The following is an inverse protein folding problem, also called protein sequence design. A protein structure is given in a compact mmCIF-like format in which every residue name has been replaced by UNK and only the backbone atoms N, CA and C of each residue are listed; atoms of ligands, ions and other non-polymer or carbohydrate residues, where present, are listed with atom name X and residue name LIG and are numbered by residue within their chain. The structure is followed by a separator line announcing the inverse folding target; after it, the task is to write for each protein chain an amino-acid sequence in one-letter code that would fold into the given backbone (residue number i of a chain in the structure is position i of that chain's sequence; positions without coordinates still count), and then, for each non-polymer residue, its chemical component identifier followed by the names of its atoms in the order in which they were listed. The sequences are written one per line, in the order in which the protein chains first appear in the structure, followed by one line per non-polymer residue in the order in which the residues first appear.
data_IF_508920645950
#
_entry.id   IF_508920645950
#
_cell.length_a   1.000
_cell.length_b   1.000
_cell.length_c   1.000
_cell.angle_alpha   90.00
_cell.angle_beta   90.00
_cell.angle_gamma   90.00
#
_symmetry.space_group_name_H-M   'P 1'
#
loop_
_entity.id
_entity.type
_entity.pdbx_description
1 polymer ?
#
# COMPACT_ATOMS: atom_id res chain seq x y z
N UNK A 1 5.83 35.01 42.58
CA UNK A 1 7.10 35.00 42.42
C UNK A 1 6.83 35.46 40.46
N UNK A 2 7.81 35.51 39.75
CA UNK A 2 7.69 36.02 38.06
C UNK A 2 7.96 34.24 37.64
N UNK A 3 8.57 33.23 37.97
CA UNK A 3 8.19 32.15 37.79
C UNK A 3 6.71 31.53 38.31
N UNK A 4 6.22 32.02 38.61
CA UNK A 4 4.79 31.45 39.12
C UNK A 4 3.84 31.83 38.01
N UNK A 5 3.98 33.10 37.42
CA UNK A 5 2.67 33.91 36.54
C UNK A 5 2.97 32.38 35.37
N UNK A 6 1.84 32.65 34.59
CA UNK A 6 1.25 31.93 33.04
C UNK A 6 1.76 33.26 32.28
N UNK A 7 2.50 32.92 31.22
CA UNK A 7 2.66 33.42 29.97
C UNK A 7 2.11 32.62 28.82
N UNK A 8 1.62 33.62 27.73
CA UNK A 8 1.41 33.27 26.63
C UNK A 8 2.37 33.66 25.80
N UNK A 9 3.43 32.08 25.15
CA UNK A 9 4.71 32.46 24.71
C UNK A 9 4.38 32.26 22.89
N UNK A 10 4.49 32.89 22.25
CA UNK A 10 4.78 32.69 21.03
C UNK A 10 5.50 31.58 20.77
N UNK A 11 4.38 30.56 19.84
CA UNK A 11 5.29 29.46 19.13
C UNK A 11 5.84 28.10 20.36
N UNK A 12 5.12 28.37 21.06
CA UNK A 12 5.91 27.08 22.46
C UNK A 12 4.25 26.95 23.05
N UNK A 13 4.49 25.70 23.69
CA UNK A 13 3.37 25.10 24.12
C UNK A 13 3.52 25.29 25.79
N UNK A 14 4.58 25.66 26.25
CA UNK A 14 5.08 26.52 27.86
C UNK A 14 4.46 27.40 27.68
N UNK A 15 3.53 27.39 28.87
CA UNK A 15 3.08 28.43 29.56
C UNK A 15 3.59 28.94 31.10
N UNK A 16 5.20 28.24 31.24
CA UNK A 16 5.41 28.70 32.28
C UNK A 16 7.29 29.12 32.04
N UNK A 17 7.62 30.01 32.92
CA UNK A 17 9.35 30.40 33.04
C UNK A 17 9.58 29.71 34.18
N UNK A 18 11.11 29.33 34.63
CA UNK A 18 11.32 28.21 35.37
C UNK A 18 12.27 29.69 35.97
N UNK A 19 12.52 29.10 37.31
CA UNK A 19 13.27 30.20 37.93
C UNK A 19 14.44 30.71 37.37
N UNK A 20 15.02 29.27 37.48
CA UNK A 20 16.77 29.97 36.51
C UNK A 20 17.03 30.14 35.26
N UNK A 21 15.50 30.07 34.34
CA UNK A 21 15.32 30.39 32.88
C UNK A 21 15.24 32.21 33.11
N UNK A 22 14.88 32.94 34.16
CA UNK A 22 14.46 34.45 34.60
C UNK A 22 15.70 35.02 34.76
N UNK A 23 16.65 34.15 35.57
CA UNK A 23 17.64 34.36 36.35
C UNK A 23 18.84 34.27 35.29
N UNK A 24 18.96 33.64 34.10
CA UNK A 24 20.00 33.47 33.08
C UNK A 24 19.71 34.36 31.91
N UNK A 25 18.43 34.69 32.08
CA UNK A 25 18.15 35.93 31.40
C UNK A 25 18.57 37.29 31.73
N UNK A 26 18.34 37.64 32.72
CA UNK A 26 18.79 39.00 33.61
C UNK A 26 19.93 39.18 34.01
N UNK A 27 20.99 37.75 34.35
CA UNK A 27 22.16 38.02 33.71
C UNK A 27 22.87 38.25 32.52
N UNK A 28 22.71 37.62 31.34
CA UNK A 28 22.36 37.41 30.04
C UNK A 28 22.23 39.33 29.52
N UNK A 29 21.51 39.67 29.95
CA UNK A 29 20.66 41.19 30.07
C UNK A 29 22.22 42.01 30.18
N UNK A 30 22.57 41.49 32.17
CA UNK A 30 23.30 42.80 32.65
C UNK A 30 24.94 42.53 31.74
N UNK A 31 25.24 41.22 30.93
CA UNK A 31 26.23 41.56 29.98
C UNK A 31 26.17 41.77 28.80
N UNK A 32 25.35 42.30 28.38
CA UNK A 32 25.63 42.61 27.17
C UNK A 32 23.78 42.87 26.18
N UNK A 33 23.47 43.41 27.18
CA UNK A 33 21.67 44.49 26.94
C UNK A 33 20.72 43.40 26.24
N UNK A 34 20.04 43.95 25.27
CA UNK A 34 18.68 42.35 24.72
C UNK A 34 19.37 41.57 23.68
N UNK A 35 20.68 42.48 23.06
CA UNK A 35 21.32 41.13 22.48
C UNK A 35 21.86 40.33 22.28
N UNK A 36 22.13 39.91 24.00
CA UNK A 36 22.84 39.36 24.44
C UNK A 36 21.72 37.83 24.72
N UNK A 37 20.16 38.60 24.91
CA UNK A 37 18.95 37.58 24.76
C UNK A 37 18.56 36.94 23.09
N UNK A 38 19.06 37.13 22.53
CA UNK A 38 19.48 36.42 21.41
C UNK A 38 19.89 35.36 21.18
N UNK A 39 19.10 34.28 20.68
CA UNK A 39 19.75 32.68 21.08
C UNK A 39 20.65 32.53 19.54
N UNK A 40 21.77 32.37 20.48
CA UNK A 40 23.00 32.13 19.91
C UNK A 40 22.77 30.49 19.36
N UNK A 41 23.37 30.84 17.83
CA UNK A 41 23.33 29.58 17.06
C UNK A 41 24.27 28.66 17.51
N UNK A 42 23.62 27.28 17.78
CA UNK A 42 24.04 26.10 18.37
C UNK A 42 25.42 25.92 17.37
N UNK A 43 27.07 25.80 18.30
CA UNK A 43 27.82 25.64 17.37
C UNK A 43 27.91 24.22 17.07
N UNK A 44 27.21 23.22 17.23
CA UNK A 44 27.11 21.83 16.42
C UNK A 44 26.63 22.01 15.37
N UNK A 45 25.68 22.76 14.79
CA UNK A 45 24.75 22.84 13.45
C UNK A 45 25.83 22.84 12.40
N UNK A 46 25.44 21.18 12.10
CA UNK A 46 25.99 20.71 10.86
C UNK A 46 26.89 19.52 10.96
N UNK A 47 27.14 19.59 12.22
CA UNK A 47 28.19 18.00 12.63
C UNK A 47 27.39 17.19 12.47
N UNK A 48 27.73 15.90 11.78
CA UNK A 48 26.74 14.50 12.37
C UNK A 48 27.50 14.23 12.99
N UNK A 49 26.32 13.30 14.55
CA UNK A 49 27.40 12.67 15.36
C UNK A 49 27.66 11.44 14.72
N UNK A 50 27.36 10.77 13.29
CA UNK A 50 27.63 9.46 13.34
C UNK A 50 28.86 9.50 12.69
N UNK A 51 29.21 8.75 12.85
CA UNK A 51 31.13 8.20 12.87
C UNK A 51 31.23 8.39 11.21
N UNK A 52 32.47 8.18 11.08
CA UNK A 52 32.74 8.48 9.61
C UNK A 52 32.37 7.30 8.75
N UNK A 53 32.65 6.09 8.77
CA UNK A 53 32.76 5.00 8.53
C UNK A 53 31.19 4.77 7.98
N UNK A 54 30.56 5.16 9.11
CA UNK A 54 29.06 4.48 8.78
C UNK A 54 28.66 5.99 7.96
N UNK A 55 28.98 6.96 7.82
CA UNK A 55 28.55 8.02 6.97
C UNK A 55 28.86 7.50 5.56
N UNK A 56 30.22 7.13 5.00
CA UNK A 56 30.36 6.77 4.20
C UNK A 56 29.63 5.46 3.69
N UNK A 57 29.46 4.65 4.40
CA UNK A 57 28.27 3.46 4.27
C UNK A 57 26.96 4.02 3.95
N UNK A 58 26.59 4.70 4.53
CA UNK A 58 25.28 6.04 4.89
C UNK A 58 25.00 6.27 3.17
N UNK A 59 26.33 6.53 2.37
CA UNK A 59 26.63 7.73 1.01
C UNK A 59 26.42 6.53 0.06
N UNK A 60 27.09 5.59 0.10
CA UNK A 60 27.72 4.66 -0.98
C UNK A 60 26.23 4.00 -1.07
N UNK A 61 25.84 3.65 0.19
CA UNK A 61 24.13 2.48 -0.31
C UNK A 61 22.71 3.83 -1.10
N UNK A 62 23.18 5.36 -0.64
CA UNK A 62 21.93 6.00 -1.45
C UNK A 62 22.96 6.24 -2.54
N UNK A 63 23.83 6.13 -3.24
CA UNK A 63 24.17 6.62 -4.60
C UNK A 63 24.08 5.41 -5.01
N UNK A 64 24.19 4.03 -4.51
CA UNK A 64 24.13 2.63 -4.83
C UNK A 64 22.70 2.57 -6.14
N UNK A 65 21.91 3.49 -4.67
CA UNK A 65 20.51 3.34 -5.14
C UNK A 65 19.78 4.56 -4.47
N UNK A 66 19.79 5.78 -5.89
CA UNK A 66 18.55 6.91 -4.85
C UNK A 66 17.79 6.76 -4.49
N UNK A 67 16.56 5.75 -4.62
CA UNK A 67 15.87 5.42 -4.62
C UNK A 67 15.22 5.14 -3.38
N UNK A 68 16.33 4.64 -2.20
CA UNK A 68 16.31 3.50 -0.88
C UNK A 68 16.31 4.99 0.26
N UNK A 69 14.87 4.67 1.15
CA UNK A 69 14.43 5.35 1.65
C UNK A 69 15.78 5.64 3.05
N UNK A 70 15.48 6.25 3.93
CA UNK A 70 15.97 6.36 5.05
C UNK A 70 16.04 5.19 6.12
N UNK A 71 14.96 4.64 6.22
CA UNK A 71 14.44 3.63 7.21
C UNK A 71 14.85 2.17 6.38
N UNK A 72 15.57 2.30 5.39
CA UNK A 72 16.03 0.94 4.15
C UNK A 72 17.54 1.18 4.83
N UNK A 73 18.23 2.22 4.74
CA UNK A 73 19.83 2.74 5.52
C UNK A 73 19.58 2.11 6.44
N UNK A 74 19.19 2.34 7.54
CA UNK A 74 19.09 2.09 8.61
C UNK A 74 19.23 0.47 8.90
N UNK A 75 18.12 -0.32 8.53
CA UNK A 75 17.78 -1.38 8.13
C UNK A 75 19.11 -2.47 7.69
N UNK A 76 19.36 -2.15 6.27
CA UNK A 76 20.40 -2.11 5.59
C UNK A 76 21.70 -2.41 5.93
N UNK A 77 22.21 -1.28 6.66
CA UNK A 77 23.27 -1.12 7.95
C UNK A 77 23.16 -2.21 8.85
N UNK A 78 22.19 -2.00 9.83
CA UNK A 78 21.98 -3.20 10.92
C UNK A 78 21.89 -4.52 10.09
N UNK A 79 21.74 -4.90 9.34
CA UNK A 79 21.68 -6.48 8.73
C UNK A 79 22.63 -6.66 8.29
N UNK A 80 23.52 -5.84 7.51
CA UNK A 80 25.44 -6.05 7.50
C UNK A 80 26.25 -5.87 8.53
N UNK A 81 25.31 -5.51 9.76
CA UNK A 81 26.37 -5.66 11.12
C UNK A 81 27.10 -4.28 11.25
N UNK A 82 27.03 -3.17 10.52
CA UNK A 82 27.92 -2.23 10.38
C UNK A 82 27.37 -1.35 11.35
N UNK A 83 26.36 -1.20 12.18
CA UNK A 83 25.80 -0.45 13.04
C UNK A 83 24.58 -1.32 14.32
N UNK A 84 24.59 -0.80 15.31
CA UNK A 84 23.59 -1.73 16.40
C UNK A 84 22.25 -1.32 16.04
N UNK A 85 21.45 -2.13 16.42
CA UNK A 85 19.50 -1.97 15.85
C UNK A 85 19.59 -0.68 16.88
N UNK A 86 18.57 0.29 16.41
CA UNK A 86 18.58 1.82 17.00
C UNK A 86 19.26 2.75 17.19
N UNK A 87 20.77 2.09 16.79
CA UNK A 87 21.96 3.30 16.76
C UNK A 87 22.17 4.62 15.85
N UNK A 88 20.93 3.81 14.74
CA UNK A 88 20.80 5.04 13.81
C UNK A 88 19.41 6.03 13.80
N UNK A 89 19.54 6.74 13.76
CA UNK A 89 18.23 7.77 14.51
C UNK A 89 17.48 8.32 12.84
N UNK A 90 16.47 8.08 12.64
CA UNK A 90 16.06 9.09 11.11
C UNK A 90 16.61 10.38 11.13
N UNK A 91 16.25 10.78 11.88
CA UNK A 91 16.54 12.98 11.93
C UNK A 91 18.50 12.95 11.60
N UNK A 92 19.06 11.79 12.00
CA UNK A 92 20.09 12.37 11.93
C UNK A 92 20.86 11.66 10.46
N UNK A 93 20.24 10.72 9.58
CA UNK A 93 20.42 10.12 8.61
C UNK A 93 20.01 11.18 7.39
N UNK A 94 18.44 11.59 7.73
CA UNK A 94 18.22 12.72 6.96
C UNK A 94 18.84 14.17 6.81
N UNK A 95 19.78 14.49 7.64
CA UNK A 95 20.79 15.80 8.25
C UNK A 95 21.90 15.25 7.24
N UNK A 96 22.47 14.19 7.19
CA UNK A 96 23.48 13.84 6.64
C UNK A 96 23.31 13.89 5.08
N UNK A 97 22.01 13.16 4.59
CA UNK A 97 21.72 13.11 3.43
C UNK A 97 21.24 14.90 2.96
N UNK A 98 20.95 15.12 3.11
CA UNK A 98 20.24 17.14 3.41
C UNK A 98 22.27 17.59 2.97
N UNK A 99 22.65 17.49 3.99
CA UNK A 99 24.15 18.49 3.82
C UNK A 99 25.03 17.77 2.60
N UNK A 100 24.74 16.36 2.05
CA UNK A 100 25.09 15.86 0.86
C UNK A 100 24.34 15.91 -0.53
N UNK A 101 23.17 16.87 -0.38
CA UNK A 101 22.59 16.91 -1.57
C UNK A 101 21.55 15.40 -1.93
N UNK A 102 21.65 14.46 -1.05
CA UNK A 102 21.19 13.64 -1.72
C UNK A 102 19.64 13.36 -1.08
N UNK A 103 18.97 14.80 -0.44
CA UNK A 103 17.49 14.42 -0.35
C UNK A 103 16.75 14.26 -1.29
N UNK A 104 15.88 13.52 -0.74
CA UNK A 104 14.43 13.47 -2.14
C UNK A 104 14.18 15.08 -2.44
N UNK A 105 13.67 15.35 -3.84
CA UNK A 105 12.92 16.49 -4.21
C UNK A 105 12.17 17.07 -3.39
N UNK A 106 11.95 18.40 -3.21
CA UNK A 106 10.59 19.46 -2.18
C UNK A 106 9.36 18.57 -4.05
N UNK A 107 8.39 17.90 -2.92
CA UNK A 107 6.72 18.69 -3.38
C UNK A 107 6.29 19.34 -3.25
N UNK A 108 5.28 20.35 -3.79
CA UNK A 108 5.19 21.29 -3.47
C UNK A 108 3.69 21.22 -1.87
N UNK A 109 3.60 22.43 -1.33
CA UNK A 109 2.77 22.29 -0.22
C UNK A 109 1.48 22.44 -0.67
N UNK A 110 0.36 21.47 -0.54
CA UNK A 110 -0.84 20.87 -0.25
C UNK A 110 -1.32 21.73 0.81
N UNK A 111 -2.66 22.11 0.91
CA UNK A 111 -3.68 22.79 1.67
C UNK A 111 -3.61 21.70 2.75
N UNK A 112 -4.14 22.12 4.55
CA UNK A 112 -4.11 20.56 4.97
C UNK A 112 -5.61 20.51 5.25
N UNK A 113 -6.06 19.63 4.52
CA UNK A 113 -7.88 19.24 4.95
C UNK A 113 -7.11 18.07 6.36
N UNK A 114 -8.92 18.67 6.36
CA UNK A 114 -8.56 17.13 8.37
C UNK A 114 -9.26 16.15 7.64
N UNK A 115 -8.41 15.37 7.57
CA UNK A 115 -8.55 13.86 7.04
C UNK A 115 -8.57 13.12 8.40
N UNK A 116 -9.40 12.56 9.09
CA UNK A 116 -9.97 11.69 10.04
C UNK A 116 -9.65 10.46 9.92
N UNK A 117 -8.73 10.02 10.23
CA UNK A 117 -8.15 8.11 9.82
C UNK A 117 -9.15 7.62 10.72
N UNK A 118 -10.40 7.04 9.81
CA UNK A 118 -10.76 5.59 9.96
C UNK A 118 -9.76 4.65 10.09
N UNK A 119 -10.11 3.61 11.02
CA UNK A 119 -9.60 2.25 10.70
C UNK A 119 -10.35 0.71 11.66
N UNK A 120 -10.64 0.25 10.14
CA UNK A 120 -11.57 -1.18 10.54
C UNK A 120 -11.32 -1.96 11.98
N UNK A 121 -11.90 -2.59 13.03
CA UNK A 121 -11.51 -2.75 14.54
C UNK A 121 -10.97 -4.29 14.06
N UNK A 122 -11.30 -4.91 12.95
CA UNK A 122 -10.80 -6.40 12.81
C UNK A 122 -10.58 -6.73 11.39
N UNK A 123 -9.63 -7.81 11.07
CA UNK A 123 -8.87 -8.00 10.13
C UNK A 123 -10.28 -8.97 9.35
N UNK A 124 -10.52 -8.48 8.36
CA UNK A 124 -11.35 -8.98 7.55
C UNK A 124 -13.08 -8.14 7.49
N UNK A 125 -12.92 -6.91 8.11
CA UNK A 125 -13.97 -6.13 8.37
C UNK A 125 -13.64 -5.41 6.96
N UNK A 126 -12.91 -5.10 6.28
CA UNK A 126 -12.97 -3.80 5.17
C UNK A 126 -11.33 -4.49 4.45
N UNK A 127 -11.54 -4.78 3.59
CA UNK A 127 -10.48 -4.92 1.93
C UNK A 127 -10.59 -3.58 1.45
N UNK A 128 -9.43 -2.95 1.16
CA UNK A 128 -9.29 -2.02 -0.15
C UNK A 128 -8.48 -2.18 -1.03
N UNK A 129 -9.29 -2.30 -1.99
CA UNK A 129 -8.52 -2.46 -3.78
C UNK A 129 -8.77 -1.46 -4.53
N UNK A 130 -7.59 -1.20 -5.06
CA UNK A 130 -6.89 -0.13 -6.09
C UNK A 130 -5.64 -0.64 -7.33
N UNK A 131 -5.33 -0.19 -8.26
CA UNK A 131 -4.78 -0.75 -9.21
C UNK A 131 -3.72 0.30 -9.53
N UNK A 132 -2.44 -0.04 -9.82
CA UNK A 132 -1.70 0.83 -9.65
C UNK A 132 -0.54 0.11 -11.08
N UNK A 133 -0.01 1.47 -11.67
CA UNK A 133 0.57 1.29 -13.12
C UNK A 133 1.74 0.46 -12.56
N UNK A 134 2.27 -0.86 -13.14
CA UNK A 134 3.71 -1.12 -12.94
C UNK A 134 4.56 -0.81 -14.43
N UNK A 135 6.06 -2.16 -14.08
CA UNK A 135 6.76 -2.02 -15.55
C UNK A 135 6.27 -2.44 -16.64
N UNK A 136 6.95 -2.01 -17.64
CA UNK A 136 6.68 -3.10 -18.95
C UNK A 136 7.49 -3.97 -18.82
N UNK A 137 7.32 -5.37 -19.11
CA UNK A 137 7.60 -6.65 -19.67
C UNK A 137 6.84 -7.46 -20.17
N UNK A 138 7.69 -8.45 -20.75
CA UNK A 138 7.17 -9.27 -21.42
C UNK A 138 5.95 -9.74 -21.50
N UNK A 139 4.73 -9.79 -21.90
CA UNK A 139 3.83 -10.05 -21.91
C UNK A 139 2.66 -10.85 -23.38
N UNK A 140 2.92 -12.70 -23.63
CA UNK A 140 1.90 -13.02 -24.59
C UNK A 140 3.16 -12.57 -25.96
N UNK A 141 4.09 -12.57 -25.16
CA UNK A 141 5.58 -12.28 -26.59
C UNK A 141 5.79 -11.02 -27.22
N UNK A 142 5.04 -10.26 -26.34
CA UNK A 142 4.73 -8.59 -26.47
C UNK A 142 5.37 -7.64 -25.78
N UNK A 143 6.58 -6.46 -25.53
CA UNK A 143 6.80 -5.66 -24.54
C UNK A 143 4.98 -5.13 -23.74
N UNK A 144 4.29 -5.73 -23.28
CA UNK A 144 3.34 -4.69 -22.30
C UNK A 144 2.87 -4.10 -20.95
N UNK A 145 2.41 -3.07 -21.26
CA UNK A 145 2.80 -2.76 -19.54
C UNK A 145 1.92 -3.19 -18.44
N UNK A 146 2.32 -3.71 -17.75
CA UNK A 146 1.65 -4.56 -16.06
C UNK A 146 0.54 -3.26 -15.69
N UNK A 147 -0.25 -3.80 -14.83
CA UNK A 147 -1.19 -3.24 -14.21
C UNK A 147 -0.92 -3.76 -12.65
N UNK A 148 -0.75 -3.46 -11.56
CA UNK A 148 -0.80 -4.29 -10.02
C UNK A 148 -1.94 -3.69 -9.78
N UNK A 149 -2.82 -4.68 -9.67
CA UNK A 149 -4.27 -4.71 -9.30
C UNK A 149 -3.76 -5.67 -7.80
N UNK A 150 -4.22 -5.23 -6.48
CA UNK A 150 -4.14 -5.01 -4.88
C UNK A 150 -5.29 -4.93 -3.79
N UNK A 151 -5.55 -6.12 -3.51
CA UNK A 151 -6.62 -5.98 -2.18
C UNK A 151 -5.73 -6.41 -0.52
N UNK A 152 -5.94 -4.86 0.13
CA UNK A 152 -5.62 -4.49 1.21
C UNK A 152 -6.68 -4.81 2.50
N UNK A 153 -6.24 -5.60 3.28
CA UNK A 153 -7.02 -5.71 4.94
C UNK A 153 -6.62 -4.22 5.40
N UNK A 154 -7.67 -3.96 6.03
CA UNK A 154 -7.65 -2.38 6.59
C UNK A 154 -7.13 -2.38 7.81
N UNK A 155 -7.80 -2.95 8.69
CA UNK A 155 -7.23 -3.18 9.89
C UNK A 155 -5.46 -3.81 10.56
N UNK A 156 -5.32 -4.87 9.38
CA UNK A 156 -4.07 -5.48 9.50
C UNK A 156 -3.34 -4.58 8.76
N UNK A 157 -3.46 -4.14 7.82
CA UNK A 157 -2.33 -3.50 6.43
C UNK A 157 -1.84 -4.76 5.75
N UNK A 158 -2.55 -5.93 6.12
CA UNK A 158 -1.90 -7.24 5.45
C UNK A 158 -2.50 -7.04 3.60
N UNK A 159 -1.45 -7.32 3.19
CA UNK A 159 -2.07 -7.21 1.19
C UNK A 159 -2.48 -9.40 1.56
N UNK A 160 -4.00 -8.85 1.28
CA UNK A 160 -4.70 -10.04 1.20
C UNK A 160 -4.39 -10.97 -0.18
N UNK A 161 -3.98 -10.13 -1.17
CA UNK A 161 -3.17 -10.39 -2.74
C UNK A 161 -3.06 -9.57 -3.67
N UNK A 162 -2.84 -9.35 -4.33
CA UNK A 162 -1.44 -8.84 -5.05
C UNK A 162 -1.23 -9.66 -6.64
N UNK A 163 -1.58 -9.11 -7.62
CA UNK A 163 -0.74 -9.44 -8.63
C UNK A 163 -0.73 -8.89 -9.73
N UNK A 164 0.49 -8.77 -11.05
CA UNK A 164 0.25 -8.16 -12.13
C UNK A 164 -0.56 -8.68 -13.06
N UNK A 165 -0.79 -7.84 -13.49
CA UNK A 165 -2.18 -8.32 -14.53
C UNK A 165 -1.75 -7.60 -15.82
N UNK A 166 -2.30 -8.07 -17.09
CA UNK A 166 -1.95 -7.00 -18.75
C UNK A 166 -2.70 -6.22 -18.67
N UNK A 167 -4.37 -6.19 -18.08
CA UNK A 167 -4.89 -5.07 -18.02
C UNK A 167 -5.74 -4.46 -16.72
N UNK A 168 -6.59 -3.68 -16.69
CA UNK A 168 -7.12 -3.13 -15.83
C UNK A 168 -8.35 -3.31 -15.75
N UNK A 169 -8.77 -4.68 -16.20
CA UNK A 169 -10.54 -5.00 -16.62
C UNK A 169 -11.16 -5.56 -15.31
N UNK A 170 -12.19 -5.38 -14.96
CA UNK A 170 -12.98 -6.60 -14.03
C UNK A 170 -12.58 -7.75 -14.09
N UNK A 171 -12.17 -8.52 -14.93
CA UNK A 171 -11.48 -10.01 -15.10
C UNK A 171 -10.41 -10.53 -14.27
N UNK A 172 -9.41 -8.79 -14.39
CA UNK A 172 -8.55 -8.88 -13.79
C UNK A 172 -8.42 -8.72 -11.94
N UNK A 173 -9.55 -8.25 -11.83
CA UNK A 173 -10.22 -7.57 -10.32
C UNK A 173 -10.45 -8.82 -9.99
N UNK A 174 -11.47 -9.83 -10.77
CA UNK A 174 -12.25 -10.74 -10.33
C UNK A 174 -11.27 -12.21 -10.12
N UNK A 175 -10.11 -12.17 -10.80
CA UNK A 175 -8.51 -13.23 -10.56
C UNK A 175 -8.44 -12.99 -9.08
N UNK A 176 -8.08 -11.43 -8.86
CA UNK A 176 -7.06 -11.31 -8.15
C UNK A 176 -8.24 -11.37 -7.04
N UNK A 177 -9.59 -11.03 -6.77
CA UNK A 177 -10.29 -11.36 -5.56
C UNK A 177 -10.28 -13.18 -5.36
N UNK A 178 -10.65 -14.03 -6.41
CA UNK A 178 -10.43 -14.97 -6.43
C UNK A 178 -9.27 -15.61 -5.56
N UNK A 179 -7.91 -15.19 -5.47
CA UNK A 179 -7.18 -15.61 -4.84
C UNK A 179 -6.77 -15.11 -3.40
N UNK A 180 -7.69 -14.04 -3.20
CA UNK A 180 -7.70 -13.23 -2.22
C UNK A 180 -7.92 -14.07 -1.39
N UNK A 181 -9.68 -14.62 -1.83
CA UNK A 181 -10.87 -15.03 -0.94
C UNK A 181 -9.94 -16.44 -0.58
N UNK A 182 -9.36 -17.35 -1.48
CA UNK A 182 -9.13 -18.58 -0.98
C UNK A 182 -7.44 -18.62 0.01
N UNK A 183 -6.83 -17.67 -0.33
CA UNK A 183 -5.62 -17.34 1.01
C UNK A 183 -6.20 -16.69 2.19
N UNK A 184 -7.47 -15.86 2.24
CA UNK A 184 -7.23 -15.03 3.60
C UNK A 184 -8.95 -15.06 3.94
N UNK A 185 -9.42 -15.70 3.40
CA UNK A 185 -11.25 -15.80 3.68
C UNK A 185 -11.86 -14.95 2.94
N UNK A 186 -13.33 -14.50 3.53
CA UNK A 186 -13.99 -13.46 2.84
C UNK A 186 -14.30 -12.40 3.89
N UNK A 187 -14.24 -11.09 2.87
CA UNK A 187 -14.02 -10.03 4.11
C UNK A 187 -15.23 -9.40 4.27
N UNK A 188 -15.82 -8.81 4.99
CA UNK A 188 -17.74 -8.28 5.64
C UNK A 188 -17.78 -7.28 4.08
N UNK A 189 -16.48 -6.27 3.96
CA UNK A 189 -16.67 -5.18 2.97
C UNK A 189 -15.35 -5.34 2.15
N UNK A 190 -15.73 -5.22 1.06
CA UNK A 190 -14.81 -5.04 -0.53
C UNK A 190 -14.91 -3.15 -0.54
N UNK A 191 -13.87 -2.33 -1.11
CA UNK A 191 -14.02 -1.00 -1.14
C UNK A 191 -13.18 -1.28 -2.30
N UNK A 192 -13.47 -0.38 -3.71
CA UNK A 192 -13.08 -0.37 -4.59
C UNK A 192 -13.32 1.04 -5.46
N UNK A 193 -12.00 1.32 -6.10
CA UNK A 193 -12.44 2.29 -6.98
C UNK A 193 -13.45 2.81 -7.70
N UNK A 194 -14.57 3.73 -8.81
CA UNK A 194 -15.54 3.93 -9.27
C UNK A 194 -15.04 4.05 -10.52
N UNK A 195 -13.54 3.22 -11.27
CA UNK A 195 -13.19 3.49 -12.87
C UNK A 195 -13.78 2.49 -13.13
N UNK A 196 -14.32 3.02 -14.52
CA UNK A 196 -15.50 2.24 -15.44
C UNK A 196 -15.16 0.88 -15.92
N UNK A 197 -13.84 -0.08 -15.17
CA UNK A 197 -13.58 -1.53 -14.88
C UNK A 197 -14.50 -1.79 -14.00
N UNK A 198 -14.49 -1.43 -12.99
CA UNK A 198 -14.97 -1.61 -12.10
C UNK A 198 -17.19 -1.72 -11.60
N UNK A 199 -17.56 -1.01 -13.04
CA UNK A 199 -18.93 -0.96 -12.82
C UNK A 199 -19.59 -1.91 -13.04
N UNK A 200 -18.66 -3.49 -13.33
CA UNK A 200 -19.25 -4.71 -13.97
C UNK A 200 -20.11 -5.64 -13.17
N UNK A 201 -21.47 -5.31 -13.48
CA UNK A 201 -22.16 -5.92 -12.85
C UNK A 201 -21.74 -7.39 -12.12
N UNK A 202 -20.76 -8.43 -12.75
CA UNK A 202 -20.42 -9.29 -12.69
C UNK A 202 -19.72 -9.63 -11.47
N UNK A 203 -18.65 -8.61 -11.19
CA UNK A 203 -18.00 -8.42 -9.65
C UNK A 203 -19.23 -8.11 -8.50
N UNK A 204 -19.93 -7.18 -9.06
CA UNK A 204 -21.34 -6.49 -7.74
C UNK A 204 -21.91 -8.63 -7.51
N UNK A 205 -22.42 -9.31 -8.85
CA UNK A 205 -22.81 -10.48 -8.73
C UNK A 205 -21.88 -12.00 -7.90
N UNK A 206 -20.35 -11.85 -7.58
CA UNK A 206 -19.90 -12.41 -7.61
C UNK A 206 -19.93 -12.32 -6.14
N UNK A 207 -19.89 -10.53 -5.42
CA UNK A 207 -19.94 -10.58 -4.22
C UNK A 207 -20.93 -11.25 -3.44
N UNK A 208 -22.06 -10.47 -4.03
CA UNK A 208 -23.38 -10.86 -3.58
C UNK A 208 -23.45 -12.44 -3.53
N UNK A 209 -22.62 -13.00 -4.19
CA UNK A 209 -23.02 -14.89 -3.42
C UNK A 209 -22.06 -15.36 -2.26
N UNK A 210 -20.48 -14.55 -2.73
CA UNK A 210 -20.20 -14.77 -1.23
C UNK A 210 -20.26 -14.23 -0.21
N UNK A 211 -21.33 -13.32 0.11
CA UNK A 211 -21.86 -12.68 0.97
C UNK A 211 -20.66 -11.63 1.11
N UNK A 212 -20.07 -10.90 0.11
CA UNK A 212 -19.04 -9.77 0.44
C UNK A 212 -20.12 -8.38 0.09
N UNK A 213 -20.20 -7.44 0.79
CA UNK A 213 -20.46 -6.24 0.66
C UNK A 213 -19.85 -5.18 0.00
N UNK A 214 -20.31 -5.44 -1.44
CA UNK A 214 -18.93 -4.32 -2.38
C UNK A 214 -19.46 -3.19 -2.16
N UNK A 215 -18.61 -1.82 -1.94
CA UNK A 215 -18.95 -0.47 -1.77
C UNK A 215 -17.99 0.28 -2.96
N UNK A 216 -18.60 0.80 -3.63
CA UNK A 216 -17.67 1.39 -4.51
C UNK A 216 -17.70 3.35 -4.30
N UNK A 217 -16.00 3.71 -4.10
CA UNK A 217 -15.71 4.89 -3.78
C UNK A 217 -16.54 6.02 -4.17
N UNK A 218 -16.93 6.83 -3.70
CA UNK A 218 -17.32 8.16 -4.35
C UNK A 218 -16.23 9.23 -5.06
N UNK A 219 -16.32 9.63 -6.12
CA UNK A 219 -15.90 10.26 -6.60
C UNK A 219 -15.44 11.85 -5.35
N UNK A 220 -14.31 12.09 -5.36
CA UNK A 220 -13.30 12.91 -4.39
C UNK A 220 -13.73 12.56 -2.63
N UNK A 221 -13.80 11.27 -2.15
CA UNK A 221 -13.74 11.08 -1.08
C UNK A 221 -12.62 10.18 -0.87
N UNK A 222 -11.35 10.46 -0.16
CA UNK A 222 -10.31 9.54 -0.32
C UNK A 222 -9.80 8.81 1.29
N UNK A 223 -11.13 9.19 1.96
CA UNK A 223 -10.89 8.85 3.39
C UNK A 223 -10.40 7.49 3.86
N UNK A 224 -9.95 6.55 3.10
CA UNK A 224 -9.71 4.98 3.32
C UNK A 224 -8.37 4.80 2.71
N UNK A 225 -8.21 5.94 1.01
CA UNK A 225 -7.15 5.22 0.26
C UNK A 225 -5.44 5.07 0.71
N UNK A 226 -5.38 6.82 1.30
CA UNK A 226 -4.55 7.05 1.50
C UNK A 226 -3.45 5.59 2.63
N UNK A 227 -4.21 4.28 3.30
CA UNK A 227 -3.26 3.60 3.31
C UNK A 227 -2.77 2.62 2.56
N UNK A 228 -3.58 2.58 1.23
CA UNK A 228 -2.98 1.68 0.10
C UNK A 228 -2.43 2.48 -0.68
N UNK A 229 -2.50 3.44 -0.78
CA UNK A 229 -1.52 4.48 -1.34
C UNK A 229 0.10 5.00 -0.82
N UNK A 230 -0.22 5.06 0.39
CA UNK A 230 1.09 4.76 1.26
C UNK A 230 1.82 3.30 1.06
N UNK A 231 0.97 2.20 1.16
CA UNK A 231 2.04 0.47 0.31
C UNK A 231 2.15 0.72 -0.90
N UNK A 232 1.63 1.81 -2.05
CA UNK A 232 1.73 2.02 -3.25
C UNK A 232 3.02 2.49 -3.08
N UNK A 233 3.35 3.48 -2.57
CA UNK A 233 4.44 4.31 -2.27
C UNK A 233 5.75 2.80 -1.90
N UNK A 234 5.62 2.37 -0.27
CA UNK A 234 6.50 1.40 0.08
C UNK A 234 6.76 0.15 -1.18
N UNK A 235 5.91 -0.07 -2.53
CA UNK A 235 6.10 -1.54 -2.99
C UNK A 235 7.05 -0.20 -4.21
N UNK A 236 6.83 0.36 -4.25
CA UNK A 236 7.78 1.19 -5.66
C UNK A 236 8.97 1.79 -4.88
N UNK A 237 9.22 1.75 -4.15
CA UNK A 237 10.65 1.77 -3.23
C UNK A 237 11.57 1.13 -3.06
N UNK A 238 10.25 -0.38 -2.64
CA UNK A 238 11.04 -1.58 -2.05
C UNK A 238 11.12 -2.41 -2.93
N UNK A 239 10.10 -2.28 -4.19
CA UNK A 239 10.03 -4.07 -4.59
C UNK A 239 10.61 -3.14 -6.01
N UNK A 240 10.23 -2.55 -6.69
CA UNK A 240 10.08 -2.42 -7.85
C UNK A 240 11.46 -1.15 -8.02
N UNK A 241 12.08 -0.35 -6.83
CA UNK A 241 12.74 0.02 -6.80
C UNK A 241 14.79 -0.88 -6.84
N UNK A 242 14.59 -2.09 -6.46
CA UNK A 242 15.41 -3.36 -6.55
C UNK A 242 14.97 -3.72 -7.52
N UNK A 243 14.40 -3.71 -8.68
CA UNK A 243 13.64 -4.65 -9.87
C UNK A 243 14.28 -4.36 -11.42
N UNK A 244 15.11 -5.63 -11.29
CA UNK A 244 16.09 -5.45 -12.87
C UNK A 244 14.95 -6.17 -13.77
N UNK A 245 14.14 -5.01 -14.50
CA UNK A 245 13.24 -5.37 -15.32
C UNK A 245 13.75 -6.01 -16.47
N UNK A 246 15.02 -5.91 -17.22
CA UNK A 246 15.68 -6.56 -18.22
C UNK A 246 15.85 -7.95 -18.12
N UNK A 247 15.72 -8.59 -16.39
CA UNK A 247 15.76 -9.96 -16.01
C UNK A 247 14.53 -10.99 -16.14
N UNK A 248 13.53 -10.14 -16.25
CA UNK A 248 12.15 -10.93 -16.00
C UNK A 248 11.96 -11.34 -17.89
N UNK A 249 11.79 -12.59 -17.24
CA UNK A 249 11.06 -13.27 -18.21
C UNK A 249 9.47 -12.83 -19.25
N UNK A 250 8.84 -12.81 -18.09
CA UNK A 250 7.17 -12.73 -18.27
C UNK A 250 6.61 -12.24 -17.62
N UNK A 251 5.36 -11.89 -17.24
CA UNK A 251 4.17 -11.54 -16.04
C UNK A 251 4.25 -12.55 -15.14
N UNK A 252 4.65 -13.94 -15.60
CA UNK A 252 4.26 -15.13 -14.32
C UNK A 252 5.69 -15.13 -13.30
N UNK A 253 6.88 -15.17 -14.01
CA UNK A 253 7.96 -14.59 -12.86
C UNK A 253 7.95 -13.41 -12.31
N UNK A 254 7.68 -12.01 -12.89
CA UNK A 254 7.22 -11.13 -12.01
C UNK A 254 6.57 -11.07 -10.82
N UNK A 255 5.17 -11.93 -11.19
CA UNK A 255 3.93 -11.88 -10.19
C UNK A 255 4.92 -12.92 -8.82
N UNK A 256 5.77 -14.11 -9.57
CA UNK A 256 6.21 -15.13 -8.49
C UNK A 256 7.23 -14.21 -7.01
N UNK A 257 8.25 -13.08 -8.04
CA UNK A 257 8.93 -11.88 -7.69
C UNK A 257 7.83 -11.29 -6.71
N UNK A 258 7.06 -10.47 -7.27
CA UNK A 258 6.15 -10.04 -6.32
C UNK A 258 5.60 -10.75 -4.93
N UNK A 259 4.94 -11.93 -5.17
CA UNK A 259 4.48 -12.71 -3.73
C UNK A 259 5.58 -13.28 -2.56
N UNK A 260 6.90 -13.59 -3.09
CA UNK A 260 8.19 -14.03 -2.28
C UNK A 260 8.12 -12.69 -2.19
N UNK A 261 8.14 -11.24 -2.19
CA UNK A 261 8.62 -9.80 -1.81
C UNK A 261 7.43 -9.61 -0.66
N UNK A 262 6.41 -10.16 -0.79
CA UNK A 262 5.21 -9.74 -0.16
C UNK A 262 5.29 -10.28 1.10
N UNK A 263 5.27 -11.82 1.43
CA UNK A 263 5.27 -12.60 2.17
C UNK A 263 6.19 -12.69 3.03
N UNK A 264 7.80 -12.74 2.28
CA UNK A 264 9.16 -13.00 2.72
C UNK A 264 9.03 -11.56 3.55
N UNK A 265 9.13 -10.31 3.06
CA UNK A 265 10.18 -9.19 3.26
C UNK A 265 8.50 -8.42 4.19
N UNK A 266 7.55 -7.74 3.04
CA UNK A 266 6.17 -6.98 3.57
C UNK A 266 5.92 -7.23 4.79
N UNK A 267 5.13 -8.54 4.93
CA UNK A 267 3.82 -9.05 5.93
C UNK A 267 4.55 -9.01 6.89
N UNK A 268 6.16 -9.33 7.51
CA UNK A 268 7.20 -9.92 7.82
C UNK A 268 7.59 -8.67 8.85
N UNK A 269 7.66 -7.20 8.15
CA UNK A 269 8.27 -6.10 8.74
C UNK A 269 7.62 -5.24 9.35
N UNK A 270 7.84 -4.70 10.50
CA UNK A 270 7.11 -3.81 11.56
C UNK A 270 6.71 -2.22 11.06
N UNK A 271 5.47 -1.99 11.27
CA UNK A 271 4.86 -0.82 10.36
C UNK A 271 4.21 -0.43 11.54
N UNK A 272 4.63 1.12 11.13
CA UNK A 272 4.51 2.68 11.55
C UNK A 272 2.87 2.71 11.85
N UNK A 273 1.96 1.90 10.91
CA UNK A 273 0.78 2.41 10.86
C UNK A 273 -0.12 1.38 11.87
N UNK A 274 0.91 0.47 12.50
CA UNK A 274 0.56 -0.43 13.47
C UNK A 274 1.10 -0.76 14.69
N UNK A 275 1.76 0.62 15.25
CA UNK A 275 2.29 0.73 16.46
C UNK A 275 3.71 -0.25 16.57
N UNK A 276 4.75 -0.39 15.42
CA UNK A 276 5.61 -1.34 15.20
C UNK A 276 5.07 -2.92 15.00
N UNK A 277 3.73 -2.84 14.92
CA UNK A 277 3.70 -4.90 14.63
C UNK A 277 3.38 -4.45 13.52
N UNK A 278 3.80 -6.27 12.82
CA UNK A 278 3.25 -6.64 11.61
C UNK A 278 2.60 -6.75 11.14
N UNK A 279 2.46 -6.80 9.87
CA UNK A 279 0.78 -7.16 9.17
C UNK A 279 0.42 -8.29 9.25
N UNK A 280 1.58 -9.34 9.21
CA UNK A 280 1.20 -10.72 9.21
C UNK A 280 0.18 -10.61 11.28
N UNK A 281 1.29 -10.22 11.88
CA UNK A 281 1.33 -10.40 13.57
C UNK A 281 -0.08 -10.02 13.83
N UNK A 282 -0.95 -8.72 13.20
CA UNK A 282 -1.62 -7.59 13.71
C UNK A 282 -2.99 -8.75 13.10
N UNK A 283 -2.47 -9.29 11.70
CA UNK A 283 -3.70 -10.04 11.18
C UNK A 283 -4.15 -11.84 11.98
N UNK A 284 -2.83 -11.79 12.22
CA UNK A 284 -3.06 -13.42 13.39
C UNK A 284 -4.24 -13.31 14.41
N UNK A 285 -3.67 -11.74 14.78
CA UNK A 285 -4.95 -11.98 16.46
C UNK A 285 -6.58 -11.97 15.90
N UNK A 286 -6.68 -11.79 14.91
CA UNK A 286 -8.16 -11.65 14.36
C UNK A 286 -8.49 -13.29 13.64
N UNK A 287 -7.59 -14.26 13.88
CA UNK A 287 -7.91 -15.32 12.89
C UNK A 287 -9.24 -15.84 13.32
N UNK A 288 -9.57 -15.83 14.09
CA UNK A 288 -10.87 -16.52 14.91
C UNK A 288 -11.95 -15.56 14.27
N UNK A 289 -11.45 -14.68 14.24
CA UNK A 289 -12.64 -14.10 13.59
C UNK A 289 -13.12 -14.07 11.94
N UNK A 290 -11.63 -14.41 11.05
CA UNK A 290 -11.87 -14.39 9.65
C UNK A 290 -13.26 -14.99 9.37
N UNK A 291 -13.68 -14.86 8.26
CA UNK A 291 -15.12 -15.56 7.48
C UNK A 291 -14.57 -16.93 6.56
N UNK A 292 -14.20 -18.00 7.06
CA UNK A 292 -13.75 -19.00 5.76
C UNK A 292 -14.67 -18.68 5.11
N UNK A 293 -13.80 -19.76 3.64
CA UNK A 293 -15.17 -20.32 2.36
C UNK A 293 -16.10 -21.12 2.91
N UNK A 294 -16.06 -21.74 3.91
CA UNK A 294 -16.81 -22.95 4.61
C UNK A 294 -17.81 -23.77 3.13
N UNK A 295 -18.73 -23.98 3.17
CA UNK A 295 -19.54 -24.16 2.00
C UNK A 295 -18.99 -23.94 0.46
N UNK A 296 -18.61 -22.91 0.42
CA UNK A 296 -18.01 -22.01 -0.84
C UNK A 296 -16.80 -22.58 -1.35
N UNK A 297 -16.04 -23.57 -0.73
CA UNK A 297 -14.68 -23.63 -0.76
C UNK A 297 -14.74 -24.88 -2.04
N UNK A 298 -15.74 -25.78 -1.79
CA UNK A 298 -15.63 -26.66 -3.11
C UNK A 298 -16.22 -26.47 -4.52
N UNK A 299 -17.08 -25.19 -4.34
CA UNK A 299 -17.71 -25.13 -5.43
C UNK A 299 -17.08 -23.23 -6.18
N UNK A 300 -16.24 -22.76 -5.43
CA UNK A 300 -14.95 -21.54 -5.74
C UNK A 300 -15.36 -21.35 -7.06
N UNK A 301 -14.55 -21.69 -7.85
CA UNK A 301 -14.65 -21.66 -9.48
C UNK A 301 -15.94 -21.26 -9.97
N UNK A 302 -16.96 -22.25 -9.50
CA UNK A 302 -18.90 -21.96 -10.30
C UNK A 302 -18.93 -20.87 -9.76
N UNK A 303 -18.38 -20.24 -8.59
CA UNK A 303 -18.95 -18.79 -7.89
C UNK A 303 -18.42 -17.75 -8.79
N UNK A 304 -17.31 -17.81 -9.43
CA UNK A 304 -16.94 -16.76 -10.31
C UNK A 304 -17.36 -17.07 -11.84
N UNK A 305 -17.87 -17.99 -12.01
CA UNK A 305 -18.27 -17.51 -13.51
C UNK A 305 -19.15 -17.12 -13.70
N UNK A 306 -19.56 -16.77 -14.96
CA UNK A 306 -20.19 -15.58 -15.83
C UNK A 306 -21.42 -15.97 -15.60
N UNK A 307 -22.63 -15.18 -15.73
CA UNK A 307 -23.85 -16.10 -16.41
C UNK A 307 -24.81 -14.78 -17.10
N UNK A 308 -24.74 -14.89 -18.23
CA UNK A 308 -24.90 -14.30 -19.49
C UNK A 308 -26.53 -14.70 -20.12
N UNK A 309 -27.22 -14.23 -20.53
CA UNK A 309 -28.45 -14.21 -20.84
C UNK A 309 -27.68 -14.00 -22.92
N UNK A 310 -27.95 -14.99 -23.19
CA UNK A 310 -27.83 -15.00 -24.93
C UNK A 310 -29.20 -15.46 -25.44
N UNK A 311 -29.95 -14.83 -26.82
CA UNK A 311 -31.02 -15.73 -27.60
C UNK A 311 -30.44 -16.72 -28.52
N UNK A 312 -30.89 -17.68 -28.21
CA UNK A 312 -31.14 -18.74 -29.06
C UNK A 312 -31.38 -18.73 -30.73
N UNK A 313 -30.90 -18.96 -31.54
CA UNK A 313 -30.85 -18.53 -33.19
C UNK A 313 -31.98 -19.49 -33.69
N UNK A 314 -32.34 -19.28 -34.84
CA UNK A 314 -33.71 -20.07 -35.37
C UNK A 314 -32.81 -21.76 -35.86
N UNK A 315 -31.59 -21.79 -35.96
CA UNK A 315 -30.37 -22.99 -36.18
C UNK A 315 -30.21 -23.60 -35.35
N UNK A 316 -30.23 -23.27 -33.99
CA UNK A 316 -30.69 -24.14 -33.09
C UNK A 316 -28.78 -23.34 -31.88
N UNK A 317 -28.52 -22.87 -32.79
CA UNK A 317 -27.19 -22.11 -32.10
C UNK A 317 -27.37 -20.70 -31.71
N UNK A 318 -25.99 -20.50 -30.17
CA UNK A 318 -25.88 -19.38 -29.65
C UNK A 318 -24.83 -18.95 -29.65
N UNK A 319 -24.05 -17.51 -29.82
CA UNK A 319 -23.18 -17.06 -30.27
C UNK A 319 -22.31 -16.23 -28.77
N UNK A 320 -21.18 -16.59 -28.32
CA UNK A 320 -20.26 -16.08 -27.49
C UNK A 320 -18.90 -16.01 -28.02
N UNK A 321 -18.23 -15.14 -27.34
CA UNK A 321 -17.19 -14.37 -27.81
C UNK A 321 -16.41 -14.73 -29.34
N UNK A 322 -17.52 -14.16 -30.15
CA UNK A 322 -17.04 -14.62 -31.74
C UNK A 322 -17.44 -16.00 -32.33
N UNK A 323 -17.92 -17.11 -30.93
CA UNK A 323 -17.94 -18.62 -31.43
C UNK A 323 -19.13 -18.84 -31.46
N UNK A 324 -19.67 -19.89 -31.77
CA UNK A 324 -21.32 -20.58 -31.97
C UNK A 324 -21.45 -21.85 -31.54
N UNK A 325 -22.03 -21.86 -30.14
CA UNK A 325 -22.38 -23.06 -30.02
C UNK A 325 -23.73 -23.85 -29.75
N UNK A 326 -23.70 -25.14 -30.08
CA UNK A 326 -24.76 -25.65 -30.49
C UNK A 326 -25.80 -25.99 -29.10
N UNK A 327 -27.10 -26.40 -29.21
CA UNK A 327 -27.50 -25.79 -28.29
C UNK A 327 -29.14 -26.97 -28.78
N UNK A 328 -29.97 -27.80 -27.53
CA UNK A 328 -30.86 -28.60 -27.65
C UNK A 328 -31.81 -27.57 -28.96
N UNK A 329 -32.23 -27.92 -30.13
CA UNK A 329 -33.37 -26.87 -31.26
C UNK A 329 -34.40 -26.37 -30.41
N UNK A 330 -35.06 -27.47 -29.19
CA UNK A 330 -36.44 -26.82 -28.50
C UNK A 330 -35.95 -25.77 -27.55
N UNK A 331 -34.77 -25.02 -28.02
CA UNK A 331 -34.76 -23.97 -27.11
C UNK A 331 -34.46 -22.19 -28.16
N UNK A 332 -34.53 -22.84 -29.85
CA UNK A 332 -34.83 -21.93 -30.66
C UNK A 332 -35.36 -20.92 -30.55
N UNK A 333 -34.92 -20.03 -30.57
CA UNK A 333 -35.87 -18.52 -30.36
C UNK A 333 -35.81 -17.83 -28.72
N UNK A 334 -35.81 -18.78 -27.62
CA UNK A 334 -35.54 -18.83 -26.39
C UNK A 334 -34.25 -18.06 -25.92
N UNK A 335 -34.52 -17.11 -24.69
CA UNK A 335 -33.34 -16.54 -23.93
C UNK A 335 -33.15 -17.38 -23.04
N UNK A 336 -31.50 -18.24 -23.13
CA UNK A 336 -30.62 -19.08 -22.12
C UNK A 336 -29.99 -18.40 -21.46
N UNK A 337 -29.73 -18.60 -20.25
CA UNK A 337 -28.68 -18.36 -19.33
C UNK A 337 -27.20 -19.33 -19.85
N UNK A 338 -26.19 -18.99 -20.34
CA UNK A 338 -25.19 -19.38 -19.92
C UNK A 338 -24.02 -19.22 -19.27
N UNK A 339 -23.33 -19.93 -18.51
CA UNK A 339 -22.60 -19.87 -17.56
C UNK A 339 -21.30 -19.73 -18.24
N UNK A 340 -20.76 -19.54 -18.16
CA UNK A 340 -19.00 -19.32 -18.66
C UNK A 340 -17.86 -19.56 -17.42
N UNK A 341 -17.01 -19.82 -18.16
CA UNK A 341 -15.78 -19.43 -17.34
C UNK A 341 -15.27 -18.57 -17.98
N UNK A 342 -14.71 -17.05 -17.34
CA UNK A 342 -13.78 -16.28 -17.96
C UNK A 342 -12.76 -15.73 -17.60
N UNK A 343 -11.90 -17.17 -16.91
CA UNK A 343 -10.91 -16.93 -16.75
C UNK A 343 -9.75 -18.27 -17.37
N UNK A 344 -10.60 -19.15 -17.60
CA UNK A 344 -10.55 -20.90 -18.85
C UNK A 344 -9.37 -20.34 -20.11
N UNK A 345 -9.62 -18.57 -20.32
CA UNK A 345 -9.26 -18.35 -21.64
C UNK A 345 -7.55 -17.97 -21.51
N UNK A 346 -6.65 -18.09 -20.28
CA UNK A 346 -5.27 -18.14 -20.71
C UNK A 346 -4.49 -19.34 -20.64
N UNK A 347 -4.92 -19.63 -22.48
CA UNK A 347 -3.64 -20.28 -22.67
C UNK A 347 -3.12 -19.38 -24.17
#
# INVERSE_FOLDING_TARGET
ALAERHYDIPGSKNTRLSEKTIEAWYYAWLRGGIEALEPKARADRGQSKIPPAIQEAILAAKRENPRRSIDRLCRLLERRGQVAAGQLTRSAVHRLLQAHGLSRPSGTPSEPQEHRAFVAEHAGDIWYGDVMHGPRVPIAGALGKAYLVSLMDDASRLIAHSAFRPGETALDIEAVLKQAVLKRGLPVKLVIDNGPAYRAKTLQEICARLGIHLVYCRPYHPEGKGKLERWHRTFRDQFLGELEVARIGDLEDLNARLWSWIEAVYHRTPHGGLAGQTPLARYQQDLARIRTLGEHAPRLDALFYHRLTRKVRKDGTLSYQGRFFEVPYALSGRCVRVVVDPHSGQA
#
